data_IF_427230532585
#
_entry.id   IF_427230532585
#
_cell.length_a   1.000
_cell.length_b   1.000
_cell.length_c   1.000
_cell.angle_alpha   90.00
_cell.angle_beta   90.00
_cell.angle_gamma   90.00
#
_symmetry.space_group_name_H-M   'P 1'
#
loop_
_entity.id
_entity.type
_entity.pdbx_description
1 polymer ?
#
# COMPACT_ATOMS: atom_id res chain seq x y z
N UNK A 1 12.33 -4.69 -9.03
CA UNK A 1 13.73 -3.38 -8.99
C UNK A 1 13.42 -2.68 -10.58
N UNK A 2 14.49 -1.44 -10.61
CA UNK A 2 14.42 -0.41 -11.48
C UNK A 2 14.39 -1.49 -12.95
N UNK A 3 15.43 -2.64 -12.67
CA UNK A 3 15.40 -3.37 -14.04
C UNK A 3 14.24 -4.26 -14.23
N UNK A 4 13.24 -4.43 -13.84
CA UNK A 4 12.23 -5.29 -13.96
C UNK A 4 10.75 -5.10 -14.28
N UNK A 5 11.51 -3.42 -15.22
CA UNK A 5 10.01 -3.13 -15.30
C UNK A 5 10.30 -2.67 -17.33
N UNK A 6 9.30 -2.98 -17.72
CA UNK A 6 9.33 -3.02 -19.20
C UNK A 6 10.10 -1.68 -19.89
N UNK A 7 9.67 -0.73 -19.22
CA UNK A 7 9.88 0.42 -19.40
C UNK A 7 11.11 1.08 -19.41
N UNK A 8 12.52 0.25 -18.86
CA UNK A 8 13.61 0.36 -18.68
C UNK A 8 14.22 -0.88 -19.00
N UNK A 9 13.61 -1.23 -20.52
CA UNK A 9 14.07 -2.23 -20.93
C UNK A 9 14.16 -3.81 -20.69
N UNK A 10 13.41 -4.18 -19.62
CA UNK A 10 13.65 -5.62 -18.90
C UNK A 10 12.86 -6.24 -19.63
N UNK A 11 13.06 -7.56 -19.37
CA UNK A 11 12.17 -8.78 -20.23
C UNK A 11 10.64 -9.00 -19.95
N UNK A 12 10.71 -8.51 -18.59
CA UNK A 12 9.65 -8.64 -18.19
C UNK A 12 8.47 -7.99 -18.41
N UNK A 13 6.81 -8.88 -18.80
CA UNK A 13 5.96 -7.64 -19.60
C UNK A 13 4.83 -6.78 -18.33
N UNK A 14 5.35 -5.95 -18.57
CA UNK A 14 4.33 -4.41 -17.57
C UNK A 14 3.69 -3.71 -18.27
N UNK A 15 2.53 -3.90 -18.90
CA UNK A 15 2.33 -3.10 -19.92
C UNK A 15 1.67 -1.99 -19.63
N UNK A 16 1.00 -1.97 -18.06
CA UNK A 16 0.10 -1.00 -17.72
C UNK A 16 1.02 -0.08 -17.03
N UNK A 17 2.03 -0.54 -16.16
CA UNK A 17 3.07 0.39 -15.53
C UNK A 17 4.00 1.25 -16.57
N UNK A 18 4.02 0.42 -18.02
CA UNK A 18 4.85 0.78 -19.31
C UNK A 18 3.84 1.75 -19.67
N UNK A 19 2.61 2.17 -19.66
CA UNK A 19 1.67 3.15 -20.30
C UNK A 19 1.67 3.95 -19.17
N UNK A 20 1.75 4.28 -17.97
CA UNK A 20 1.95 4.89 -17.01
C UNK A 20 3.20 5.66 -17.14
N UNK A 21 4.27 5.19 -17.88
CA UNK A 21 5.61 5.66 -17.71
C UNK A 21 5.60 6.77 -19.13
N UNK A 22 4.64 5.59 -20.03
CA UNK A 22 4.92 6.64 -21.42
C UNK A 22 3.97 8.00 -21.48
N UNK A 23 3.15 7.97 -19.91
CA UNK A 23 1.99 9.59 -19.91
C UNK A 23 2.87 10.35 -18.71
N UNK A 24 3.78 10.05 -18.05
CA UNK A 24 4.12 10.40 -17.25
C UNK A 24 5.97 10.57 -17.19
N UNK A 25 6.52 10.92 -16.01
CA UNK A 25 7.71 11.17 -15.33
C UNK A 25 8.07 9.94 -14.71
N UNK A 26 9.99 9.55 -15.72
CA UNK A 26 10.27 8.67 -15.62
C UNK A 26 11.40 9.01 -14.87
N UNK A 27 11.78 8.85 -13.75
CA UNK A 27 13.01 8.72 -13.30
C UNK A 27 14.16 8.11 -13.67
N UNK A 28 15.38 8.73 -14.08
CA UNK A 28 16.46 7.54 -14.44
C UNK A 28 17.74 7.21 -13.18
N UNK A 29 17.22 8.53 -12.00
CA UNK A 29 17.93 8.75 -10.79
C UNK A 29 16.91 8.37 -9.86
N UNK A 30 16.73 7.55 -9.32
CA UNK A 30 15.91 7.51 -7.58
C UNK A 30 16.23 6.22 -6.74
N UNK A 31 17.16 7.47 -5.96
CA UNK A 31 17.50 6.60 -4.58
C UNK A 31 16.57 6.32 -3.46
N UNK A 32 16.75 5.04 -3.09
CA UNK A 32 15.49 4.73 -1.87
C UNK A 32 16.52 4.37 -0.77
N UNK A 33 16.39 3.61 0.62
CA UNK A 33 16.59 3.31 1.26
C UNK A 33 17.47 1.94 1.53
N UNK A 34 17.06 1.33 0.31
CA UNK A 34 17.48 -0.35 0.38
C UNK A 34 16.68 -1.23 1.16
N UNK A 35 16.06 -0.75 1.89
CA UNK A 35 15.40 -1.81 3.23
C UNK A 35 14.35 -1.40 3.44
N UNK A 36 13.19 -2.33 3.30
CA UNK A 36 11.71 -2.31 3.10
C UNK A 36 11.17 -1.52 4.23
N UNK A 37 11.53 -1.16 5.77
CA UNK A 37 10.79 -0.69 6.51
C UNK A 37 11.49 1.17 6.30
N UNK A 38 12.67 1.01 6.24
CA UNK A 38 13.31 2.52 5.96
C UNK A 38 13.01 3.26 5.26
N UNK A 39 12.40 2.22 3.67
CA UNK A 39 11.79 3.03 2.39
C UNK A 39 10.26 3.73 3.01
N UNK A 40 9.79 2.37 3.48
CA UNK A 40 7.80 2.34 3.95
C UNK A 40 7.80 3.88 4.79
N UNK A 41 9.06 4.39 6.15
CA UNK A 41 8.76 5.84 6.73
C UNK A 41 9.00 6.76 5.69
N UNK A 42 10.32 6.47 5.07
CA UNK A 42 9.96 7.96 3.78
C UNK A 42 9.47 8.13 2.88
N UNK A 43 8.70 6.84 2.59
CA UNK A 43 7.71 7.69 1.60
C UNK A 43 6.17 7.86 2.05
N UNK A 44 6.05 7.51 3.44
CA UNK A 44 4.99 7.84 4.39
C UNK A 44 4.89 9.75 5.19
N UNK A 45 6.28 9.77 5.18
CA UNK A 45 6.67 10.75 6.35
C UNK A 45 7.42 12.12 5.24
N UNK A 46 7.96 11.61 4.41
CA UNK A 46 9.04 12.86 3.51
C UNK A 46 10.27 12.90 4.50
N UNK A 47 10.57 12.30 5.31
CA UNK A 47 11.62 12.25 6.22
C UNK A 47 12.70 10.85 5.97
N UNK A 48 13.63 10.87 6.43
CA UNK A 48 14.75 10.04 6.46
C UNK A 48 14.48 8.90 8.04
N UNK A 49 14.65 8.01 7.75
CA UNK A 49 14.00 6.87 8.74
C UNK A 49 14.47 7.35 10.32
N UNK A 50 15.55 7.34 10.33
CA UNK A 50 16.34 8.35 11.78
C UNK A 50 15.47 9.27 11.96
N UNK A 51 15.41 10.41 11.38
CA UNK A 51 14.52 11.39 11.90
C UNK A 51 13.41 11.33 12.14
N UNK A 52 12.16 10.31 11.38
CA UNK A 52 11.35 10.21 12.17
C UNK A 52 10.75 8.86 12.96
N UNK A 53 12.28 9.11 13.51
CA UNK A 53 12.07 8.10 15.24
C UNK A 53 12.28 6.12 14.55
N UNK A 54 12.43 5.82 13.32
CA UNK A 54 12.98 4.75 13.34
C UNK A 54 11.50 4.24 12.69
N UNK A 55 11.15 2.73 12.67
CA UNK A 55 9.48 2.14 12.39
C UNK A 55 8.43 2.62 13.01
N UNK A 56 8.86 3.41 14.12
CA UNK A 56 7.83 3.80 15.22
C UNK A 56 6.93 5.12 14.91
N UNK A 57 7.36 5.75 13.55
CA UNK A 57 6.64 6.68 13.25
C UNK A 57 6.48 8.12 14.20
N UNK A 58 7.29 8.13 15.32
CA UNK A 58 7.47 9.02 16.49
C UNK A 58 7.71 10.51 15.93
N UNK A 59 7.74 11.26 14.49
CA UNK A 59 8.24 12.50 14.76
C UNK A 59 7.46 12.45 12.68
N UNK A 60 6.82 13.67 12.51
CA UNK A 60 6.62 13.67 11.20
C UNK A 60 4.93 13.22 10.99
N UNK A 61 4.10 14.29 10.32
CA UNK A 61 2.74 13.44 10.18
C UNK A 61 3.05 12.35 8.47
N UNK A 62 2.23 11.34 8.77
CA UNK A 62 2.53 10.33 7.44
C UNK A 62 1.33 11.13 6.45
N UNK A 63 1.74 11.17 5.20
CA UNK A 63 1.09 11.34 3.60
C UNK A 63 -0.72 10.95 4.07
N UNK A 64 -0.96 9.98 5.20
CA UNK A 64 -2.46 9.60 5.05
C UNK A 64 -3.47 10.91 6.13
N UNK A 65 -2.40 10.92 7.11
CA UNK A 65 -2.72 12.16 7.96
C UNK A 65 -2.71 13.54 7.18
N UNK A 66 -1.71 13.90 6.63
CA UNK A 66 -2.31 15.20 5.89
C UNK A 66 -3.16 15.49 5.12
N UNK A 67 -3.49 14.17 4.03
CA UNK A 67 -4.61 14.27 3.07
C UNK A 67 -5.91 14.16 3.78
N UNK A 68 -5.58 13.36 5.13
CA UNK A 68 -7.31 13.13 5.93
C UNK A 68 -7.71 14.09 6.39
N UNK A 69 -6.64 14.84 6.90
CA UNK A 69 -6.94 16.71 7.72
C UNK A 69 -7.64 17.45 6.05
N UNK A 70 -6.92 17.06 5.14
CA UNK A 70 -7.61 17.85 3.62
C UNK A 70 -8.67 17.58 3.24
N UNK A 71 -9.63 16.45 3.72
CA UNK A 71 -10.69 16.07 3.61
C UNK A 71 -10.66 14.76 2.68
N UNK A 72 -9.44 14.17 2.17
CA UNK A 72 -9.78 12.97 1.76
C UNK A 72 -10.07 11.97 2.20
N UNK A 73 -10.40 11.00 1.64
CA UNK A 73 -10.55 9.45 1.80
C UNK A 73 -9.42 8.78 1.91
N UNK A 74 -9.00 7.61 2.91
CA UNK A 74 -7.79 7.47 2.96
C UNK A 74 -7.71 6.19 3.53
N UNK A 75 -7.25 5.20 2.23
CA UNK A 75 -7.36 3.67 2.73
C UNK A 75 -5.93 3.36 2.33
N UNK A 76 -5.36 2.08 2.91
CA UNK A 76 -4.38 1.14 2.59
C UNK A 76 -4.54 -0.30 2.10
N UNK A 77 -3.89 -1.35 1.32
CA UNK A 77 -4.04 -2.27 1.09
C UNK A 77 -3.35 -3.00 1.28
N UNK A 78 -2.28 -4.21 1.88
CA UNK A 78 -1.17 -4.40 2.00
C UNK A 78 -0.23 -4.64 3.62
N UNK A 79 1.28 -4.55 2.83
CA UNK A 79 2.14 -4.98 4.09
C UNK A 79 2.45 -3.45 4.55
N UNK A 80 2.12 -3.74 5.85
CA UNK A 80 2.75 -2.40 7.00
C UNK A 80 4.26 -2.03 6.72
N UNK A 81 4.94 -3.07 8.23
CA UNK A 81 5.94 -3.44 8.18
C UNK A 81 6.26 -2.38 9.13
N UNK A 82 5.93 -1.53 9.63
CA UNK A 82 6.08 -0.68 10.61
C UNK A 82 5.39 -0.63 11.74
N UNK A 83 5.73 0.11 12.83
CA UNK A 83 5.22 -0.26 14.86
C UNK A 83 3.74 0.37 14.20
N UNK A 84 2.88 -0.19 14.84
CA UNK A 84 1.35 -0.26 15.50
C UNK A 84 0.58 -0.49 14.17
N UNK A 85 -0.35 0.41 14.17
CA UNK A 85 -1.63 -0.52 13.01
C UNK A 85 -1.91 0.90 11.92
N UNK A 86 -1.94 0.88 10.78
CA UNK A 86 -2.07 1.94 10.17
C UNK A 86 -3.20 3.16 9.80
N UNK A 87 -4.39 2.47 10.77
CA UNK A 87 -5.24 2.97 10.85
C UNK A 87 -5.00 4.51 12.24
N UNK A 88 -3.52 4.21 13.04
CA UNK A 88 -3.32 4.81 14.21
C UNK A 88 -2.16 6.17 13.13
N UNK A 89 -2.12 5.92 12.36
CA UNK A 89 -1.57 6.64 10.97
C UNK A 89 -1.84 7.38 9.83
N UNK A 90 -3.79 7.41 10.37
CA UNK A 90 -4.14 8.29 9.15
C UNK A 90 -5.32 7.43 7.97
N UNK A 91 -5.01 6.23 8.34
CA UNK A 91 -5.85 5.33 7.11
C UNK A 91 -6.90 4.99 7.70
N UNK A 92 -7.70 5.35 7.22
CA UNK A 92 -9.26 5.40 7.53
C UNK A 92 -9.57 3.86 7.03
N UNK A 93 -9.50 3.50 5.77
CA UNK A 93 -9.64 1.90 5.63
C UNK A 93 -8.10 1.34 5.67
N UNK A 94 -7.97 0.17 6.12
CA UNK A 94 -7.18 -0.53 5.78
C UNK A 94 -7.42 -2.18 5.93
N UNK A 95 -6.53 -2.85 4.70
CA UNK A 95 -6.75 -4.40 5.09
C UNK A 95 -5.20 -4.86 4.35
N UNK A 96 -4.12 -5.93 5.42
CA UNK A 96 -3.58 -6.31 4.79
C UNK A 96 -2.50 -7.27 6.25
N UNK A 97 -1.03 -7.17 6.51
CA UNK A 97 -0.62 -7.63 7.19
C UNK A 97 0.84 -6.69 7.91
N UNK A 98 0.12 -6.85 9.27
CA UNK A 98 1.39 -5.93 9.49
C UNK A 98 3.40 -6.43 9.54
N UNK A 99 3.06 -7.31 9.60
CA UNK A 99 4.57 -8.25 9.97
C UNK A 99 5.31 -7.70 8.54
N UNK A 100 7.06 -8.12 8.67
CA UNK A 100 8.00 -7.60 7.39
C UNK A 100 7.75 -8.68 6.47
N UNK A 101 7.07 -9.56 6.28
CA UNK A 101 7.11 -10.89 5.57
C UNK A 101 5.91 -11.91 5.80
N UNK A 102 5.25 -12.51 5.21
CA UNK A 102 4.09 -13.51 5.02
C UNK A 102 4.36 -14.59 4.43
N UNK A 103 3.70 -15.09 4.83
CA UNK A 103 3.38 -16.63 3.36
C UNK A 103 2.36 -16.35 2.67
N UNK A 104 2.54 -16.37 1.47
CA UNK A 104 1.95 -16.12 -0.21
C UNK A 104 0.27 -16.48 0.16
N UNK A 105 0.29 -17.53 0.74
CA UNK A 105 -0.83 -18.31 0.32
C UNK A 105 -1.59 -18.89 1.72
N UNK A 106 -1.03 -18.87 3.04
CA UNK A 106 -1.75 -19.25 3.84
C UNK A 106 -1.64 -17.98 5.39
N UNK A 107 -0.54 -16.73 4.90
CA UNK A 107 -0.71 -15.88 5.67
C UNK A 107 -0.04 -15.92 7.03
N UNK A 108 -0.40 -15.20 7.74
CA UNK A 108 0.37 -15.37 9.31
C UNK A 108 -1.01 -14.41 10.44
N UNK A 109 -0.67 -14.54 11.45
CA UNK A 109 -1.84 -14.08 12.43
C UNK A 109 -1.83 -12.35 12.40
N UNK A 110 -1.11 -11.96 11.79
CA UNK A 110 -0.51 -10.51 11.67
C UNK A 110 -1.73 -9.85 10.65
N UNK A 111 -2.33 -10.11 10.12
CA UNK A 111 -3.58 -10.06 8.95
C UNK A 111 -4.64 -9.06 9.99
N UNK A 112 -4.91 -7.76 9.17
CA UNK A 112 -5.89 -7.11 9.61
C UNK A 112 -7.15 -6.82 8.42
N UNK A 113 -8.17 -5.94 9.35
CA UNK A 113 -8.77 -5.51 8.58
C UNK A 113 -9.08 -4.08 9.62
N UNK A 114 -9.18 -3.23 9.42
CA UNK A 114 -8.90 -1.71 10.49
C UNK A 114 -8.16 -2.09 11.50
N UNK A 115 -8.77 -2.37 12.58
CA UNK A 115 -8.17 -2.94 14.07
C UNK A 115 -8.31 -4.69 14.44
N UNK A 116 -9.23 -4.71 13.93
CA UNK A 116 -9.39 -6.30 14.28
C UNK A 116 -8.57 -7.13 13.38
N UNK A 117 -8.38 -8.53 14.37
CA UNK A 117 -8.24 -9.56 13.42
C UNK A 117 -8.53 -9.88 12.50
N UNK A 118 -7.71 -10.73 11.56
CA UNK A 118 -8.58 -11.23 9.91
C UNK A 118 -8.07 -12.06 9.74
N UNK A 119 -8.71 -13.21 9.93
CA UNK A 119 -8.53 -14.61 9.70
C UNK A 119 -7.84 -14.86 8.22
N UNK A 120 -7.32 -15.70 8.07
CA UNK A 120 -6.90 -15.71 6.74
C UNK A 120 -7.42 -16.88 5.58
N UNK A 121 -8.54 -17.33 5.12
CA UNK A 121 -9.19 -18.01 4.73
C UNK A 121 -8.20 -18.87 3.39
N UNK A 122 -9.10 -20.29 3.63
CA UNK A 122 -8.32 -21.37 2.81
C UNK A 122 -8.57 -20.73 1.53
N UNK A 123 -9.80 -20.14 0.92
CA UNK A 123 -10.31 -19.39 -0.24
C UNK A 123 -10.97 -17.93 -0.03
N UNK A 124 -10.59 -17.24 -1.09
CA UNK A 124 -10.74 -15.85 -1.21
C UNK A 124 -11.84 -15.60 -2.90
N UNK A 125 -12.75 -15.06 -2.71
CA UNK A 125 -13.70 -14.87 -4.06
C UNK A 125 -13.30 -15.95 -4.60
N UNK A 126 -13.71 -17.61 -4.59
CA UNK A 126 -13.48 -18.62 -4.83
C UNK A 126 -12.46 -19.08 -5.62
N UNK A 127 -11.49 -18.69 -5.07
CA UNK A 127 -9.86 -18.71 -5.23
C UNK A 127 -9.08 -19.50 -4.17
N UNK A 128 -8.44 -20.18 -4.52
CA UNK A 128 -7.60 -20.75 -2.80
C UNK A 128 -6.93 -19.25 -3.04
N UNK A 129 -6.43 -18.93 -1.80
CA UNK A 129 -6.06 -17.52 -0.87
C UNK A 129 -3.98 -17.37 -1.37
N UNK A 130 -4.63 -16.29 -2.07
CA UNK A 130 -3.27 -15.99 -2.53
C UNK A 130 -3.12 -14.12 -2.36
N UNK A 131 -1.97 -13.86 -1.67
CA UNK A 131 -1.89 -12.37 -0.93
C UNK A 131 -1.81 -11.57 -1.93
N UNK A 132 -1.55 -11.87 -2.95
CA UNK A 132 -0.61 -10.89 -4.08
C UNK A 132 -2.23 -10.44 -4.51
N UNK A 133 -3.16 -11.34 -4.55
CA UNK A 133 -4.42 -11.51 -5.38
C UNK A 133 -5.56 -10.44 -3.92
N UNK A 134 -5.34 -10.71 -3.04
CA UNK A 134 -6.03 -10.59 -2.35
C UNK A 134 -6.14 -9.02 -1.95
N UNK A 135 -4.42 -8.00 -1.49
CA UNK A 135 -4.27 -6.63 -1.58
C UNK A 135 -4.94 -6.19 -2.90
N UNK A 136 -5.12 -6.45 -4.46
CA UNK A 136 -5.49 -6.32 -5.38
C UNK A 136 -6.97 -6.10 -5.15
N UNK A 137 -8.04 -7.26 -4.63
CA UNK A 137 -9.20 -7.00 -4.50
C UNK A 137 -9.52 -6.23 -3.77
N UNK A 138 -9.11 -6.33 -2.49
CA UNK A 138 -9.14 -4.99 -1.05
C UNK A 138 -9.15 -3.80 -1.37
N UNK A 139 -7.75 -3.91 -2.63
CA UNK A 139 -7.90 -2.25 -2.74
C UNK A 139 -8.63 -1.99 -4.06
N UNK A 140 -9.25 -2.47 -4.91
CA UNK A 140 -10.46 -2.29 -5.37
C UNK A 140 -11.76 -2.05 -4.82
N UNK A 141 -12.16 -3.03 -4.18
CA UNK A 141 -13.14 -3.21 -2.84
C UNK A 141 -13.46 -1.57 -2.49
N UNK A 142 -12.12 -1.08 -1.88
CA UNK A 142 -11.59 0.18 -1.29
C UNK A 142 -11.80 1.84 -2.43
N UNK A 143 -11.77 1.15 -3.57
CA UNK A 143 -11.89 2.23 -4.90
C UNK A 143 -13.55 2.60 -4.88
N UNK A 144 -14.04 1.30 -4.99
CA UNK A 144 -16.14 1.19 -4.95
C UNK A 144 -16.30 1.47 -4.07
N UNK A 145 -15.75 1.37 -2.52
CA UNK A 145 -16.25 2.14 -1.62
C UNK A 145 -16.28 3.71 -1.78
N UNK A 146 -15.06 4.36 -2.19
CA UNK A 146 -14.92 5.47 -2.09
C UNK A 146 -15.52 6.32 -3.22
N UNK A 147 -15.58 5.48 -4.42
CA UNK A 147 -16.48 6.16 -5.32
C UNK A 147 -17.51 5.60 -5.56
N UNK A 148 -18.69 6.37 -5.38
CA UNK A 148 -19.62 5.78 -5.39
C UNK A 148 -20.27 5.75 -7.19
N UNK A 149 -20.88 4.74 -6.96
CA UNK A 149 -21.74 4.37 -8.52
C UNK A 149 -22.74 5.48 -9.08
N UNK A 150 -23.26 6.52 -8.53
CA UNK A 150 -24.35 7.27 -8.60
C UNK A 150 -23.49 8.42 -8.74
N UNK A 151 -23.78 9.10 -9.28
CA UNK A 151 -22.58 10.47 -10.03
C UNK A 151 -23.22 12.02 -9.80
N UNK A 152 -24.58 11.41 -8.75
CA UNK A 152 -25.18 12.49 -8.28
C UNK A 152 -24.51 13.61 -6.59
N UNK A 153 -23.47 12.74 -6.36
CA UNK A 153 -22.46 13.07 -5.02
C UNK A 153 -21.11 13.62 -5.43
N UNK A 154 -20.45 14.73 -5.16
CA UNK A 154 -18.96 15.00 -5.78
C UNK A 154 -18.28 13.93 -4.59
N UNK A 155 -17.69 12.80 -5.03
CA UNK A 155 -16.81 11.99 -4.20
C UNK A 155 -16.17 12.36 -3.97
N UNK A 156 -15.19 13.05 -2.25
CA UNK A 156 -14.27 13.09 -1.66
C UNK A 156 -13.13 12.69 -2.62
N UNK A 157 -12.14 13.57 -2.79
CA UNK A 157 -10.82 12.71 -3.34
C UNK A 157 -9.98 11.50 -2.25
N UNK A 158 -9.56 10.56 -2.80
CA UNK A 158 -9.04 9.55 -2.08
C UNK A 158 -7.68 9.59 -2.26
N UNK A 159 -6.89 9.09 -1.44
CA UNK A 159 -5.65 8.22 -1.28
C UNK A 159 -5.46 7.08 -1.07
N UNK A 160 -5.29 6.26 -1.87
CA UNK A 160 -4.98 4.81 -1.70
C UNK A 160 -3.54 4.21 -2.14
N UNK A 161 -3.29 3.71 -0.70
CA UNK A 161 -1.62 3.09 -0.61
C UNK A 161 -1.57 1.33 -1.22
N UNK A 162 -1.23 1.33 -2.22
CA UNK A 162 -0.96 -0.36 -2.83
C UNK A 162 0.03 -1.10 -2.31
N UNK A 163 0.14 -1.91 -1.28
CA UNK A 163 1.44 -2.13 -0.70
C UNK A 163 2.10 -3.57 -1.15
N UNK A 164 2.03 -3.99 -2.06
CA UNK A 164 2.70 -5.39 -2.21
C UNK A 164 3.76 -5.91 -1.39
N UNK A 165 3.46 -6.74 -1.05
CA UNK A 165 4.48 -7.94 -0.47
C UNK A 165 5.33 -8.73 -1.36
N UNK A 166 5.01 -9.08 -2.58
CA UNK A 166 5.77 -9.24 -3.82
C UNK A 166 6.68 -8.45 -4.33
N UNK A 167 8.11 -8.58 -4.76
CA UNK A 167 8.27 -10.36 -4.39
C UNK A 167 9.28 -10.86 -3.73
N UNK A 168 9.55 -9.50 -2.42
CA UNK A 168 10.03 -9.79 -1.09
C UNK A 168 9.87 -11.72 -0.61
#
# INVERSE_FOLDING_TARGET
GFSDLGCYGAEIRTPNLDQLARNGLRFSQFYNTAKCHSSRVSLLTGLYCDQAGSNSLLRGATIAEALGAAGYSTAMSGKWHLSGNPVEFGFQHYWGHLSGATNFFTGDGTFRLGNKSWDVPETLNGKPFYVTDAITDFAIDFIDEMVPSNKSSEAPPFLLYVAYNAPH
#
